data_IF_093259500880
#
_entry.id   IF_093259500880
#
_cell.length_a   1.000
_cell.length_b   1.000
_cell.length_c   1.000
_cell.angle_alpha   90.00
_cell.angle_beta   90.00
_cell.angle_gamma   90.00
#
_symmetry.space_group_name_H-M   'P 1'
#
loop_
_entity.id
_entity.type
_entity.pdbx_description
1 polymer ?
#
# COMPACT_ATOMS: atom_id res chain seq x y z
N UNK A 1 -10.07 -30.72 -9.29
CA UNK A 1 -9.92 -30.02 -8.17
C UNK A 1 -8.55 -30.15 -7.58
N UNK A 2 -7.87 -28.81 -7.56
CA UNK A 2 -6.09 -28.37 -7.20
C UNK A 2 -6.41 -28.48 -5.41
N UNK A 3 -5.07 -29.56 -5.15
CA UNK A 3 -4.93 -29.51 -3.41
C UNK A 3 -4.15 -28.36 -3.23
N UNK A 4 -4.33 -27.75 -2.07
CA UNK A 4 -3.51 -26.63 -1.95
C UNK A 4 -2.34 -27.19 -0.77
N UNK A 5 -1.30 -27.13 -0.68
CA UNK A 5 -0.29 -27.67 -0.02
C UNK A 5 -0.08 -26.80 1.27
N UNK A 6 0.28 -27.32 2.24
CA UNK A 6 0.40 -27.41 3.66
C UNK A 6 1.09 -26.34 3.83
N UNK A 7 1.88 -25.46 3.29
CA UNK A 7 2.59 -24.01 2.99
C UNK A 7 1.49 -22.71 2.67
N UNK A 8 1.02 -23.04 1.58
CA UNK A 8 -0.44 -21.80 1.18
C UNK A 8 -1.27 -22.17 2.58
N UNK A 9 -2.08 -23.28 2.77
CA UNK A 9 -2.97 -23.35 3.91
C UNK A 9 -2.26 -22.70 5.33
N UNK A 10 -0.88 -22.51 5.73
CA UNK A 10 -0.61 -21.82 6.54
C UNK A 10 -0.36 -20.16 6.34
N UNK A 11 0.44 -20.00 5.16
CA UNK A 11 0.54 -18.23 4.65
C UNK A 11 -1.31 -17.88 5.02
N UNK A 12 -2.65 -19.00 4.84
CA UNK A 12 -4.10 -18.28 5.11
C UNK A 12 -4.06 -18.00 6.82
N UNK A 13 -3.65 -19.23 7.45
CA UNK A 13 -4.01 -18.50 8.80
C UNK A 13 -2.86 -17.23 9.41
N UNK A 14 -1.89 -17.22 9.00
CA UNK A 14 -1.25 -16.50 9.51
C UNK A 14 -1.83 -15.08 8.94
N UNK A 15 -2.14 -14.84 7.84
CA UNK A 15 -3.09 -13.47 7.73
C UNK A 15 -3.90 -13.12 8.16
N UNK A 16 -4.76 -14.37 8.95
CA UNK A 16 -5.92 -14.61 9.18
C UNK A 16 -5.95 -14.16 10.82
N UNK A 17 -4.86 -14.90 11.46
CA UNK A 17 -4.53 -14.77 13.05
C UNK A 17 -3.99 -13.18 13.10
N UNK A 18 -3.49 -12.78 12.72
CA UNK A 18 -2.83 -10.85 12.47
C UNK A 18 -4.38 -10.46 12.45
N UNK A 19 -5.27 -10.10 13.35
CA UNK A 19 -5.99 -9.41 13.94
C UNK A 19 -5.92 -8.02 13.82
N UNK A 20 -6.33 -7.33 12.53
CA UNK A 20 -5.80 -6.36 11.94
C UNK A 20 -5.42 -6.16 10.60
N UNK A 21 -6.24 -6.62 9.86
CA UNK A 21 -5.06 -6.46 8.30
C UNK A 21 -6.60 -5.86 7.88
N UNK A 22 -6.93 -4.53 7.87
CA UNK A 22 -7.84 -3.91 6.61
C UNK A 22 -7.48 -4.11 5.38
N UNK A 23 -8.27 -5.34 4.97
CA UNK A 23 -7.92 -5.52 3.63
C UNK A 23 -8.31 -4.36 2.76
N UNK A 24 -8.29 -2.62 2.61
CA UNK A 24 -8.69 -2.02 1.57
C UNK A 24 -7.81 -1.35 1.09
N UNK A 25 -7.37 -2.24 -0.26
CA UNK A 25 -6.53 -2.27 -1.02
C UNK A 25 -5.31 -2.10 -1.38
N UNK A 26 -4.41 -3.35 -0.24
CA UNK A 26 -3.27 -3.32 -0.83
C UNK A 26 -2.96 -4.03 -1.78
N UNK A 27 -2.97 -3.15 -3.42
CA UNK A 27 -2.21 -3.69 -4.56
C UNK A 27 -0.68 -4.15 -4.08
N UNK A 28 -0.43 -5.56 -4.10
CA UNK A 28 0.73 -6.17 -4.20
C UNK A 28 1.76 -5.94 -4.93
N UNK A 29 1.22 -4.79 -6.42
CA UNK A 29 2.09 -4.93 -7.55
C UNK A 29 1.68 -4.11 -7.95
N UNK A 30 1.78 -2.78 -7.35
CA UNK A 30 2.06 -0.98 -7.89
C UNK A 30 3.31 -0.94 -7.64
N UNK A 31 4.18 -1.08 -8.64
CA UNK A 31 5.92 -1.43 -8.73
C UNK A 31 5.96 0.44 -8.30
N UNK A 32 6.77 0.48 -8.31
CA UNK A 32 7.86 2.38 -8.21
C UNK A 32 7.16 3.66 -7.29
N UNK A 33 6.52 3.43 -6.16
CA UNK A 33 5.62 4.08 -5.49
C UNK A 33 7.47 4.07 -4.17
N UNK A 34 8.04 5.40 -4.16
CA UNK A 34 8.63 5.51 -2.45
C UNK A 34 7.54 6.28 -1.86
N UNK A 35 7.51 5.38 -0.32
CA UNK A 35 6.96 6.30 0.66
C UNK A 35 7.68 6.44 2.15
N UNK A 36 8.25 7.12 2.74
CA UNK A 36 9.04 7.45 3.38
C UNK A 36 8.35 8.29 4.53
N UNK A 37 7.50 8.95 4.51
CA UNK A 37 6.35 10.02 5.58
C UNK A 37 5.97 8.97 6.18
N UNK A 38 6.17 9.16 7.94
CA UNK A 38 5.39 8.98 8.61
C UNK A 38 3.58 8.55 9.13
N UNK A 39 3.13 7.17 8.46
CA UNK A 39 2.00 7.59 8.57
C UNK A 39 1.66 8.18 7.23
N UNK A 40 2.67 7.87 6.22
CA UNK A 40 2.02 7.43 5.00
C UNK A 40 1.41 7.01 3.82
N UNK A 41 0.93 7.21 3.30
CA UNK A 41 0.32 6.31 1.97
C UNK A 41 0.33 6.56 0.63
N UNK A 42 0.54 5.66 -0.39
CA UNK A 42 0.54 5.93 -1.93
C UNK A 42 -0.33 5.25 -2.35
N UNK A 43 -0.95 5.15 -3.44
CA UNK A 43 -1.83 4.42 -4.24
C UNK A 43 -1.94 4.68 -6.00
N UNK A 44 -1.33 3.54 -6.58
CA UNK A 44 -0.90 3.85 -7.93
C UNK A 44 0.44 3.57 -8.06
N UNK A 45 0.81 4.45 -9.46
CA UNK A 45 2.48 4.09 -9.72
C UNK A 45 3.53 5.07 -9.75
N UNK A 46 5.00 4.75 -8.69
CA UNK A 46 5.48 5.84 -9.26
C UNK A 46 5.23 7.21 -8.26
N UNK A 47 4.50 7.39 -7.38
CA UNK A 47 4.38 8.31 -6.35
C UNK A 47 5.74 8.45 -5.34
N UNK A 48 5.72 9.46 -5.09
CA UNK A 48 6.56 9.94 -3.92
C UNK A 48 5.51 10.48 -2.69
N UNK A 49 5.91 9.88 -1.59
CA UNK A 49 4.86 10.37 -0.46
C UNK A 49 6.12 10.59 1.01
N UNK A 50 6.28 11.88 0.88
CA UNK A 50 7.97 12.02 2.00
C UNK A 50 7.05 12.49 3.28
N UNK A 51 5.92 13.18 2.99
CA UNK A 51 5.01 13.83 4.26
C UNK A 51 4.25 13.41 5.09
N UNK A 52 4.68 13.75 6.54
CA UNK A 52 3.85 12.72 7.57
C UNK A 52 2.90 12.96 6.99
N UNK A 53 1.60 11.67 7.66
CA UNK A 53 0.34 11.81 7.28
C UNK A 53 -0.34 11.97 6.53
N UNK A 54 0.27 11.65 4.95
CA UNK A 54 -0.22 11.98 3.91
C UNK A 54 -0.45 11.26 2.91
N UNK A 55 -1.07 11.05 1.96
CA UNK A 55 -1.70 10.56 0.83
C UNK A 55 -1.26 11.14 -0.47
N UNK A 56 -1.06 9.60 -0.83
CA UNK A 56 -1.10 10.18 -2.77
C UNK A 56 -2.23 9.00 -3.45
N UNK A 57 -2.57 9.75 -4.33
CA UNK A 57 -3.31 8.56 -5.33
C UNK A 57 -3.03 8.76 -6.84
N UNK A 58 -2.78 8.38 -7.52
CA UNK A 58 -2.21 8.38 -8.57
C UNK A 58 -1.16 7.70 -9.06
N UNK A 59 -0.29 8.40 -10.67
CA UNK A 59 0.45 7.90 -11.32
C UNK A 59 1.75 9.15 -11.21
N UNK A 60 3.08 8.95 -10.50
CA UNK A 60 4.18 10.19 -10.35
C UNK A 60 3.80 11.34 -9.45
N UNK A 61 2.25 10.74 -8.62
CA UNK A 61 2.45 12.15 -7.37
C UNK A 61 3.43 12.31 -6.47
N UNK A 62 3.44 13.67 -6.15
CA UNK A 62 3.92 13.71 -5.01
C UNK A 62 3.44 14.68 -3.89
N UNK A 63 3.63 14.04 -2.63
CA UNK A 63 2.98 14.36 -1.17
C UNK A 63 4.33 14.67 -0.54
N UNK A 64 4.65 15.54 -0.34
CA UNK A 64 6.41 15.95 0.17
C UNK A 64 5.92 16.43 1.60
N UNK A 65 4.89 17.59 1.57
CA UNK A 65 4.85 18.14 3.31
C UNK A 65 3.60 17.60 3.99
N UNK A 66 3.75 17.52 4.88
CA UNK A 66 2.99 16.94 5.93
C UNK A 66 1.50 17.47 5.48
N UNK A 67 0.80 16.21 6.01
CA UNK A 67 -0.70 16.46 6.42
C UNK A 67 -1.60 16.91 4.74
N UNK A 68 -0.54 16.43 4.00
CA UNK A 68 -1.28 16.62 2.29
C UNK A 68 -2.02 15.40 1.67
N UNK A 69 -2.68 15.30 1.01
CA UNK A 69 -3.77 14.35 -0.07
C UNK A 69 -3.49 14.78 -1.20
N UNK A 70 -2.95 14.12 -1.96
CA UNK A 70 -2.68 14.39 -3.87
C UNK A 70 -3.16 12.97 -4.45
N UNK A 71 -4.44 13.89 -5.67
CA UNK A 71 -5.72 13.26 -6.23
C UNK A 71 -5.40 13.06 -7.76
N UNK A 72 -4.83 12.51 -8.20
CA UNK A 72 -4.56 12.61 -9.80
C UNK A 72 -3.33 12.75 -10.26
N UNK A 73 -2.85 12.82 -11.53
CA UNK A 73 -1.44 11.91 -11.84
C UNK A 73 -1.19 12.51 -13.26
N UNK A 74 0.08 12.59 -13.59
CA UNK A 74 0.68 12.94 -14.60
C UNK A 74 1.29 11.74 -15.73
#
# INVERSE_FOLDING_TARGET
MRHLNLISTLIIFALLGLNKVSISQTCATCPGNTVTGVSASAFGTGNTVSGAYSLAVGKNSFATNAYTYVLGSF
#
